data_IF_227683113588
#
_entry.id   IF_227683113588
#
_cell.length_a   1.000
_cell.length_b   1.000
_cell.length_c   1.000
_cell.angle_alpha   90.00
_cell.angle_beta   90.00
_cell.angle_gamma   90.00
#
_symmetry.space_group_name_H-M   'P 1'
#
loop_
_entity.id
_entity.type
_entity.pdbx_description
1 polymer ?
#
# COMPACT_ATOMS: atom_id res chain seq x y z
N UNK A 1 -7.40 53.93 19.05
CA UNK A 1 -8.41 52.84 18.16
C UNK A 1 -7.39 53.09 16.79
N UNK A 2 -7.13 52.05 16.58
CA UNK A 2 -6.89 51.36 15.38
C UNK A 2 -7.89 50.62 14.44
N UNK A 3 -8.86 51.53 13.38
CA UNK A 3 -9.81 50.44 13.11
C UNK A 3 -9.19 49.56 11.61
N UNK A 4 -9.57 48.17 12.02
CA UNK A 4 -9.10 47.03 11.25
C UNK A 4 -10.36 47.16 10.31
N UNK A 5 -10.47 46.59 8.69
CA UNK A 5 -11.38 46.72 7.89
C UNK A 5 -12.13 45.54 8.15
N UNK A 6 -13.21 45.16 8.42
CA UNK A 6 -13.65 43.46 8.78
C UNK A 6 -14.82 43.18 7.83
N UNK A 7 -14.87 42.20 6.89
CA UNK A 7 -15.96 41.61 6.34
C UNK A 7 -16.36 40.40 6.90
N UNK A 8 -17.77 40.97 7.14
CA UNK A 8 -18.43 40.05 8.10
C UNK A 8 -19.04 38.46 7.39
N UNK A 9 -18.90 37.46 7.25
CA UNK A 9 -19.48 36.26 6.51
C UNK A 9 -20.46 35.32 7.35
N UNK A 10 -21.24 36.07 7.92
CA UNK A 10 -22.32 34.81 9.20
C UNK A 10 -22.98 34.02 7.86
N UNK A 11 -22.91 33.65 6.95
CA UNK A 11 -23.66 33.18 6.35
C UNK A 11 -22.57 31.36 5.89
N UNK A 12 -21.56 31.82 6.11
CA UNK A 12 -20.42 30.58 6.40
C UNK A 12 -20.77 29.75 7.60
N UNK A 13 -21.29 28.25 7.35
CA UNK A 13 -20.51 27.35 8.50
C UNK A 13 -19.06 27.64 8.96
N UNK A 14 -18.94 26.98 10.16
CA UNK A 14 -17.87 27.13 10.84
C UNK A 14 -16.67 26.19 9.67
N UNK A 15 -17.07 25.09 9.21
CA UNK A 15 -15.84 24.40 8.16
C UNK A 15 -15.60 25.48 6.94
N UNK A 16 -16.58 26.58 6.30
CA UNK A 16 -16.75 27.11 5.32
C UNK A 16 -15.76 28.07 5.89
N UNK A 17 -15.70 28.87 6.42
CA UNK A 17 -15.15 29.58 7.42
C UNK A 17 -13.89 29.78 7.46
N UNK A 18 -13.12 28.41 8.10
CA UNK A 18 -12.10 27.54 8.20
C UNK A 18 -11.21 27.32 6.48
N UNK A 19 -12.17 26.80 5.49
CA UNK A 19 -11.70 26.72 4.28
C UNK A 19 -11.43 28.08 3.50
N UNK A 20 -11.78 29.10 3.86
CA UNK A 20 -11.96 30.05 3.44
C UNK A 20 -10.77 31.11 4.13
N UNK A 21 -10.31 30.82 5.14
CA UNK A 21 -8.89 31.44 5.74
C UNK A 21 -8.03 31.04 5.42
N UNK A 22 -8.21 29.17 4.66
CA UNK A 22 -6.73 28.99 4.15
C UNK A 22 -6.72 29.20 3.38
N UNK A 23 -7.89 29.49 2.29
CA UNK A 23 -7.29 30.13 0.49
C UNK A 23 -6.93 31.92 0.58
N UNK A 24 -7.53 32.19 1.65
CA UNK A 24 -7.00 33.73 1.87
C UNK A 24 -5.71 33.73 2.02
N UNK A 25 -4.97 33.28 2.99
CA UNK A 25 -3.63 33.21 3.46
C UNK A 25 -2.59 32.37 2.09
N UNK A 26 -3.53 31.30 1.66
CA UNK A 26 -2.72 31.03 0.33
C UNK A 26 -2.33 32.23 -0.99
N UNK A 27 -3.65 32.97 -0.99
CA UNK A 27 -3.30 33.86 -2.19
C UNK A 27 -2.35 35.13 -1.88
N UNK A 28 -2.91 35.04 -0.37
CA UNK A 28 -1.81 36.25 -0.03
C UNK A 28 -0.13 35.98 0.26
N UNK A 29 0.17 35.02 -0.54
CA UNK A 29 1.53 34.38 -1.22
C UNK A 29 2.91 34.69 -0.65
N UNK A 30 2.63 35.61 0.42
CA UNK A 30 4.24 36.02 1.49
C UNK A 30 4.52 36.09 2.29
N UNK A 31 4.06 34.80 3.01
CA UNK A 31 3.77 34.44 4.34
C UNK A 31 4.55 32.62 4.19
N UNK A 32 5.26 32.29 4.79
CA UNK A 32 5.34 30.92 5.16
C UNK A 32 4.31 30.30 5.93
N UNK A 33 3.85 29.31 5.41
CA UNK A 33 2.94 28.49 6.09
C UNK A 33 3.35 28.29 7.70
N UNK A 34 2.36 28.04 8.38
CA UNK A 34 3.20 27.39 9.44
C UNK A 34 2.55 25.74 9.57
N UNK A 35 2.77 24.88 8.67
CA UNK A 35 3.20 23.05 8.17
C UNK A 35 2.13 22.74 9.37
N UNK A 36 2.35 22.81 10.42
CA UNK A 36 2.09 21.73 11.52
C UNK A 36 0.53 22.58 11.85
N UNK A 37 0.15 23.54 12.04
CA UNK A 37 -1.46 24.26 11.77
C UNK A 37 -2.33 23.95 10.93
N UNK A 38 -1.21 23.62 9.16
CA UNK A 38 -1.64 24.02 8.01
C UNK A 38 -2.64 22.08 8.17
N UNK A 39 -1.56 21.21 8.43
CA UNK A 39 -1.69 19.64 8.62
C UNK A 39 -2.72 19.62 9.55
N UNK A 40 -2.90 19.82 10.37
CA UNK A 40 -4.19 19.88 11.70
C UNK A 40 -5.48 20.62 10.61
N UNK A 41 -5.13 21.42 10.18
CA UNK A 41 -6.89 22.17 9.74
C UNK A 41 -6.77 21.16 8.39
N UNK A 42 -6.05 20.96 7.88
CA UNK A 42 -6.75 19.97 6.48
C UNK A 42 -6.81 18.40 7.28
N UNK A 43 -6.50 17.78 8.32
CA UNK A 43 -6.65 16.58 8.62
C UNK A 43 -8.08 16.52 9.06
N UNK A 44 -8.81 17.58 9.98
CA UNK A 44 -10.02 17.60 9.95
C UNK A 44 -10.82 18.30 9.10
N UNK A 45 -10.61 18.74 8.13
CA UNK A 45 -11.58 18.82 7.09
C UNK A 45 -11.68 17.83 6.26
N UNK A 46 -10.65 17.12 5.91
CA UNK A 46 -10.71 15.77 5.58
C UNK A 46 -11.57 15.26 6.42
N UNK A 47 -11.57 15.06 7.39
CA UNK A 47 -12.19 13.71 8.10
C UNK A 47 -14.13 14.30 7.51
N UNK A 48 -14.16 15.12 8.11
CA UNK A 48 -15.37 16.00 7.75
C UNK A 48 -16.00 15.91 6.49
N UNK A 49 -14.65 15.60 4.97
CA UNK A 49 -14.94 15.46 4.01
C UNK A 49 -15.74 13.89 3.27
N UNK A 50 -14.83 13.15 4.20
CA UNK A 50 -15.17 11.82 4.20
C UNK A 50 -16.28 11.47 5.16
N UNK A 51 -16.55 12.10 6.10
CA UNK A 51 -18.25 11.94 6.44
C UNK A 51 -19.39 11.94 5.91
N UNK A 52 -18.79 13.25 4.83
CA UNK A 52 -20.19 13.57 4.21
C UNK A 52 -20.49 14.77 5.01
N UNK A 53 -20.03 15.98 5.59
CA UNK A 53 -20.26 16.81 6.57
C UNK A 53 -20.31 17.91 5.54
N UNK A 54 -19.15 17.79 4.66
CA UNK A 54 -18.79 19.30 3.79
C UNK A 54 -19.97 19.29 2.74
N UNK A 55 -20.60 20.37 2.56
CA UNK A 55 -21.38 20.62 1.13
C UNK A 55 -20.40 21.38 0.55
N UNK A 56 -19.07 21.38 0.61
CA UNK A 56 -18.28 22.22 -0.18
C UNK A 56 -17.25 20.99 -0.94
N UNK A 57 -16.00 21.73 -1.94
CA UNK A 57 -14.85 20.77 -1.92
C UNK A 57 -13.76 21.58 -1.89
N UNK A 58 -12.59 20.65 -1.43
CA UNK A 58 -11.67 21.45 -0.63
C UNK A 58 -11.00 22.10 -1.68
N UNK A 59 -10.87 21.96 -2.84
CA UNK A 59 -10.19 23.11 -3.77
C UNK A 59 -10.53 24.11 -3.79
N UNK A 60 -11.41 24.36 -2.99
CA UNK A 60 -12.01 26.37 -2.76
C UNK A 60 -10.66 26.45 -1.56
N UNK A 61 -9.98 25.93 -0.91
CA UNK A 61 -8.52 26.50 -0.26
C UNK A 61 -7.30 26.95 -1.23
N UNK A 62 -7.73 26.50 -2.52
CA UNK A 62 -6.82 26.36 -3.79
C UNK A 62 -5.28 25.80 -3.44
N UNK A 63 -5.75 24.70 -2.55
CA UNK A 63 -5.03 23.59 -2.70
C UNK A 63 -5.18 22.05 -3.75
N UNK A 64 -4.66 21.72 -4.72
CA UNK A 64 -4.75 20.55 -5.07
C UNK A 64 -5.24 18.76 -4.19
N UNK A 65 -5.64 18.20 -4.78
CA UNK A 65 -5.83 16.90 -3.58
C UNK A 65 -4.62 16.32 -3.48
N UNK A 66 -3.65 16.35 -4.01
CA UNK A 66 -2.28 15.55 -3.73
C UNK A 66 -1.31 16.69 -2.96
N UNK A 67 -1.69 17.89 -3.22
CA UNK A 67 -1.10 18.80 -2.09
C UNK A 67 -1.61 18.85 -0.84
N UNK A 68 -2.48 18.37 -0.91
CA UNK A 68 -3.69 18.76 0.63
C UNK A 68 -3.09 17.11 1.51
N UNK A 69 -2.56 15.88 0.46
CA UNK A 69 -2.52 14.96 1.09
C UNK A 69 -0.65 14.49 1.37
N UNK A 70 -0.30 15.61 0.57
CA UNK A 70 1.13 15.47 1.19
C UNK A 70 1.48 16.23 2.22
N UNK A 71 0.63 17.41 2.68
CA UNK A 71 0.71 18.27 3.60
C UNK A 71 0.36 17.36 5.10
N UNK A 72 -0.87 16.77 4.86
CA UNK A 72 -1.54 16.26 6.47
C UNK A 72 -0.40 14.76 6.34
N UNK A 73 0.21 14.27 5.30
CA UNK A 73 0.89 12.82 5.41
C UNK A 73 2.61 12.91 6.11
N UNK A 74 2.97 14.64 5.51
CA UNK A 74 4.34 14.93 6.19
C UNK A 74 5.11 14.49 5.13
N UNK A 75 5.55 15.45 4.05
CA UNK A 75 6.25 15.65 2.51
C UNK A 75 7.51 15.06 3.25
N UNK A 76 8.25 14.19 2.72
CA UNK A 76 9.99 13.55 2.93
C UNK A 76 10.03 12.93 3.99
N UNK A 77 9.66 12.59 5.08
CA UNK A 77 10.01 11.62 5.97
C UNK A 77 10.21 9.81 5.70
N UNK A 78 9.63 9.71 4.68
CA UNK A 78 9.54 8.52 3.92
C UNK A 78 10.83 7.80 3.52
N UNK A 79 11.68 8.53 3.15
CA UNK A 79 12.67 7.40 2.79
C UNK A 79 14.14 7.54 3.86
N UNK A 80 13.68 8.41 4.64
CA UNK A 80 14.70 8.28 5.69
C UNK A 80 14.45 7.54 6.76
N UNK A 81 12.98 6.56 7.25
CA UNK A 81 12.96 5.99 8.13
C UNK A 81 13.81 4.93 8.10
N UNK A 82 13.76 4.89 9.77
CA UNK A 82 14.20 3.56 9.68
C UNK A 82 13.99 1.99 9.35
N UNK A 83 14.43 0.98 9.04
CA UNK A 83 14.02 -0.06 8.45
C UNK A 83 13.22 -0.90 9.48
N UNK A 84 11.81 -0.70 9.03
CA UNK A 84 10.70 -1.83 9.78
C UNK A 84 11.43 -3.06 10.33
N UNK A 85 11.20 -3.68 11.57
CA UNK A 85 10.71 -4.59 12.09
C UNK A 85 9.69 -5.58 12.07
N UNK A 86 9.59 -6.72 11.67
CA UNK A 86 8.19 -7.31 11.73
C UNK A 86 8.44 -8.67 12.41
N UNK A 87 7.45 -8.80 13.14
CA UNK A 87 7.52 -10.33 13.70
C UNK A 87 7.50 -11.27 12.68
N UNK A 88 7.95 -12.31 12.99
CA UNK A 88 7.34 -13.62 12.31
C UNK A 88 6.17 -14.01 13.11
N UNK A 89 5.16 -15.01 12.21
CA UNK A 89 3.97 -15.50 13.09
C UNK A 89 4.81 -16.48 13.95
N UNK A 90 4.40 -17.11 15.20
CA UNK A 90 4.21 -17.81 16.26
C UNK A 90 3.99 -19.24 15.96
N UNK A 91 4.37 -19.99 15.28
CA UNK A 91 3.88 -21.20 14.96
C UNK A 91 3.80 -22.10 15.98
N UNK A 92 3.98 -21.80 17.05
CA UNK A 92 3.70 -22.35 18.18
C UNK A 92 2.71 -22.61 18.67
N UNK A 93 2.08 -21.36 18.64
CA UNK A 93 0.51 -21.20 19.43
C UNK A 93 -0.73 -21.79 17.90
N UNK A 94 -1.89 -21.80 18.61
CA UNK A 94 -2.75 -21.70 16.90
C UNK A 94 -3.10 -20.30 16.86
N UNK A 95 -3.51 -20.55 15.56
CA UNK A 95 -4.14 -19.08 15.27
C UNK A 95 -5.56 -18.46 15.63
N UNK A 96 -5.53 -17.53 16.27
CA UNK A 96 -7.22 -16.90 16.53
C UNK A 96 -7.97 -17.12 15.51
N UNK A 97 -7.59 -16.79 14.15
CA UNK A 97 -8.40 -16.41 13.20
C UNK A 97 -8.34 -18.11 12.38
N UNK A 98 -9.67 -18.03 11.55
CA UNK A 98 -9.90 -19.43 11.49
C UNK A 98 -10.24 -19.30 9.66
N UNK A 99 -9.91 -19.98 9.01
CA UNK A 99 -10.32 -19.64 7.44
C UNK A 99 -11.75 -19.64 6.94
N UNK A 100 -11.77 -18.72 6.38
CA UNK A 100 -13.58 -17.71 6.34
C UNK A 100 -13.42 -16.69 7.13
N UNK A 101 -12.70 -16.55 8.11
CA UNK A 101 -12.85 -15.13 8.76
C UNK A 101 -12.65 -13.83 8.31
N UNK A 102 -14.13 -12.91 8.75
CA UNK A 102 -13.57 -11.38 7.88
C UNK A 102 -13.51 -10.56 8.92
N UNK A 103 -12.57 -10.11 9.34
CA UNK A 103 -12.13 -9.05 10.73
C UNK A 103 -11.95 -7.33 10.05
N UNK A 104 -12.82 -6.77 10.76
CA UNK A 104 -13.24 -5.55 10.24
C UNK A 104 -12.50 -4.88 11.28
N UNK A 105 -11.28 -3.96 10.78
CA UNK A 105 -10.47 -3.14 10.97
C UNK A 105 -10.33 -1.80 11.18
N UNK A 106 -11.07 -1.14 12.18
CA UNK A 106 -12.10 0.26 11.64
C UNK A 106 -12.76 0.24 10.12
N UNK A 107 -11.86 1.05 9.04
CA UNK A 107 -12.16 0.78 7.74
C UNK A 107 -11.58 -0.02 7.52
N UNK A 108 -11.13 -1.02 7.82
CA UNK A 108 -10.55 -1.66 6.56
C UNK A 108 -11.13 -3.47 7.02
N UNK A 109 -10.81 -3.98 5.64
CA UNK A 109 -11.51 -5.86 5.93
C UNK A 109 -10.14 -6.93 5.80
N UNK A 110 -9.73 -7.61 6.30
CA UNK A 110 -9.21 -8.62 6.27
C UNK A 110 -9.69 -10.09 6.57
N UNK A 111 -9.67 -10.34 5.55
CA UNK A 111 -10.41 -11.67 5.22
C UNK A 111 -9.62 -13.09 5.02
N UNK A 112 -9.56 -13.86 6.16
CA UNK A 112 -8.29 -14.97 5.98
C UNK A 112 -9.29 -16.40 4.75
N UNK A 113 -9.08 -15.71 3.24
CA UNK A 113 -9.24 -16.79 2.75
C UNK A 113 -8.29 -16.59 1.45
N UNK A 114 -8.79 -17.83 0.05
CA UNK A 114 -8.06 -17.91 -0.73
C UNK A 114 -8.41 -16.79 -2.01
N UNK A 115 -7.00 -16.16 -2.32
CA UNK A 115 -7.06 -15.27 -3.96
C UNK A 115 -7.40 -15.79 -4.76
N UNK A 116 -7.14 -17.41 -5.07
CA UNK A 116 -7.67 -18.20 -6.18
C UNK A 116 -9.47 -18.06 -6.43
N UNK A 117 -9.91 -17.54 -5.65
CA UNK A 117 -11.72 -18.00 -5.43
C UNK A 117 -12.07 -16.61 -5.64
N UNK A 118 -13.49 -16.33 -6.40
CA UNK A 118 -14.30 -15.19 -6.82
C UNK A 118 -14.84 -14.41 -5.39
N UNK A 119 -15.07 -15.47 -4.88
CA UNK A 119 -16.33 -15.40 -3.75
C UNK A 119 -15.36 -14.59 -2.44
N UNK A 120 -14.30 -14.77 -2.07
CA UNK A 120 -12.89 -14.03 -1.45
C UNK A 120 -13.41 -12.43 -1.99
N UNK A 121 -13.29 -12.32 -3.24
CA UNK A 121 -13.27 -10.76 -3.86
C UNK A 121 -14.24 -10.28 -3.33
N UNK A 122 -15.42 -10.69 -3.46
CA UNK A 122 -16.60 -10.21 -3.30
C UNK A 122 -17.21 -10.00 -1.30
N UNK A 123 -16.93 -10.71 -0.82
CA UNK A 123 -16.58 -10.95 0.55
C UNK A 123 -15.98 -9.92 1.27
N UNK A 124 -14.38 -9.69 0.63
CA UNK A 124 -13.68 -8.42 1.31
C UNK A 124 -13.76 -7.28 1.02
N UNK A 125 -14.52 -6.99 -0.81
CA UNK A 125 -14.74 -5.72 -1.13
C UNK A 125 -16.49 -5.43 -0.96
N UNK A 126 -17.34 -6.36 -0.36
CA UNK A 126 -18.60 -5.91 -0.06
C UNK A 126 -19.73 -5.11 -0.75
N UNK A 127 -19.39 -5.43 -2.60
CA UNK A 127 -19.85 -5.04 -3.44
C UNK A 127 -19.32 -3.13 -3.80
N UNK A 128 -18.20 -3.03 -3.35
CA UNK A 128 -16.89 -1.68 -3.35
C UNK A 128 -16.46 -2.08 -4.69
N UNK A 129 -15.99 -1.13 -5.60
CA UNK A 129 -14.56 -2.03 -6.23
C UNK A 129 -13.14 -1.26 -5.77
N UNK A 130 -12.39 -2.09 -6.35
CA UNK A 130 -10.83 -1.30 -5.84
C UNK A 130 -9.89 -0.34 -6.85
N UNK A 131 -9.90 0.99 -5.92
CA UNK A 131 -9.56 2.26 -6.59
C UNK A 131 -7.79 1.86 -7.31
N UNK A 132 -7.08 1.06 -5.85
CA UNK A 132 -5.80 0.31 -6.50
C UNK A 132 -5.48 -0.86 -5.72
N UNK A 133 -5.16 -1.99 -6.85
CA UNK A 133 -4.18 -2.67 -6.17
C UNK A 133 -2.93 -2.77 -6.25
N UNK A 134 -2.39 -3.06 -4.66
CA UNK A 134 -0.91 -3.04 -4.63
C UNK A 134 -0.86 -4.71 -3.69
N UNK A 135 -0.44 -5.30 -4.38
CA UNK A 135 0.15 -6.77 -4.35
C UNK A 135 1.13 -7.47 -4.26
N UNK A 136 1.66 -8.37 -3.71
CA UNK A 136 2.87 -9.34 -3.80
C UNK A 136 2.85 -10.81 -3.29
N UNK A 137 1.98 -11.36 -4.72
CA UNK A 137 2.20 -12.87 -5.34
C UNK A 137 3.49 -13.57 -4.85
N UNK A 138 3.29 -14.80 -3.96
CA UNK A 138 4.26 -15.61 -3.80
C UNK A 138 5.37 -15.99 -5.34
N UNK A 139 6.49 -15.69 -4.98
CA UNK A 139 7.36 -15.82 -6.30
C UNK A 139 7.63 -17.32 -6.93
N UNK A 140 7.11 -18.51 -6.30
CA UNK A 140 7.32 -19.62 -6.78
C UNK A 140 9.10 -20.12 -6.54
N UNK A 141 9.65 -19.58 -5.82
CA UNK A 141 11.09 -19.73 -5.31
C UNK A 141 11.04 -20.53 -4.21
N UNK A 142 11.80 -21.93 -4.22
CA UNK A 142 12.10 -22.43 -3.04
C UNK A 142 13.19 -21.38 -2.37
N UNK A 143 12.16 -21.22 -0.81
CA UNK A 143 13.40 -20.80 0.24
C UNK A 143 14.00 -21.52 0.51
N UNK A 144 13.92 -22.62 1.05
CA UNK A 144 15.16 -23.39 1.48
C UNK A 144 16.06 -23.54 0.54
N UNK A 145 16.30 -23.11 -0.58
CA UNK A 145 17.61 -23.78 -1.32
C UNK A 145 18.59 -22.01 -1.44
N UNK A 146 17.88 -21.19 -1.09
CA UNK A 146 18.62 -19.51 -1.51
C UNK A 146 18.86 -18.95 -0.30
N UNK A 147 18.54 -19.47 1.11
CA UNK A 147 18.85 -18.95 2.69
C UNK A 147 19.72 -20.41 3.36
N UNK A 148 21.39 -20.20 2.88
CA UNK A 148 22.03 -21.07 4.09
C UNK A 148 21.55 -21.32 4.83
N UNK A 149 21.69 -22.93 5.06
CA UNK A 149 21.51 -23.68 6.33
C UNK A 149 23.01 -23.53 7.00
N UNK A 150 22.33 -23.09 8.05
CA UNK A 150 23.64 -23.86 9.05
C UNK A 150 22.69 -24.18 10.07
N UNK A 151 22.31 -25.67 10.59
CA UNK A 151 22.10 -26.59 11.50
C UNK A 151 20.46 -26.09 11.43
N UNK A 152 19.35 -26.09 10.72
CA UNK A 152 17.98 -27.30 11.79
C UNK A 152 17.26 -25.92 12.48
N UNK A 153 16.44 -24.99 11.55
CA UNK A 153 14.98 -24.58 11.95
C UNK A 153 14.32 -24.89 10.58
N UNK A 154 13.10 -25.46 11.04
CA UNK A 154 12.26 -25.01 9.94
C UNK A 154 11.74 -24.08 8.99
N UNK A 155 12.21 -23.47 8.21
CA UNK A 155 11.57 -22.24 7.32
C UNK A 155 10.19 -22.54 7.27
N UNK A 156 9.13 -21.69 7.42
CA UNK A 156 8.08 -21.80 6.93
C UNK A 156 7.92 -21.47 5.79
N UNK A 157 7.33 -22.53 4.79
CA UNK A 157 7.22 -22.08 3.73
C UNK A 157 5.96 -21.54 3.64
N UNK A 158 5.73 -20.59 2.27
CA UNK A 158 4.75 -20.25 1.85
C UNK A 158 3.34 -20.98 1.38
N UNK A 159 1.89 -20.71 1.91
CA UNK A 159 0.99 -22.08 1.80
C UNK A 159 0.73 -22.15 0.08
N UNK A 160 1.46 -21.75 -0.78
CA UNK A 160 1.19 -22.10 -2.27
C UNK A 160 2.44 -21.14 -2.90
N UNK A 161 3.19 -21.87 -3.96
CA UNK A 161 4.15 -21.43 -4.80
C UNK A 161 5.41 -20.93 -4.30
N UNK A 162 5.45 -22.06 -3.36
CA UNK A 162 6.80 -21.75 -2.98
C UNK A 162 8.45 -22.86 -3.40
N UNK A 163 7.69 -22.67 -4.84
CA UNK A 163 8.84 -23.37 -5.68
C UNK A 163 8.44 -24.81 -5.90
N UNK A 164 7.34 -25.27 -5.47
CA UNK A 164 6.76 -26.78 -6.11
C UNK A 164 5.74 -26.50 -7.47
N UNK A 165 5.76 -25.27 -8.02
CA UNK A 165 4.53 -25.10 -9.23
C UNK A 165 5.76 -25.46 -10.25
N UNK A 166 5.25 -26.06 -11.34
CA UNK A 166 6.18 -26.00 -12.57
C UNK A 166 5.75 -24.56 -13.52
N UNK A 167 6.22 -24.14 -14.17
CA UNK A 167 6.30 -22.75 -14.97
C UNK A 167 4.71 -23.18 -15.85
N UNK A 168 4.48 -23.84 -15.66
CA UNK A 168 2.94 -23.87 -16.61
C UNK A 168 2.00 -23.95 -15.13
N UNK A 169 2.10 -24.73 -14.25
CA UNK A 169 0.93 -23.80 -13.37
C UNK A 169 1.15 -23.26 -12.58
N UNK A 170 2.82 -22.57 -12.40
CA UNK A 170 2.52 -20.92 -11.84
C UNK A 170 2.04 -20.07 -12.98
N UNK A 171 2.38 -20.14 -14.26
CA UNK A 171 1.55 -19.20 -15.28
C UNK A 171 0.08 -19.11 -14.93
N UNK A 172 -0.53 -20.67 -14.89
CA UNK A 172 -2.09 -20.76 -15.14
C UNK A 172 -2.66 -19.74 -13.53
N UNK A 173 -1.52 -19.96 -12.16
CA UNK A 173 -1.67 -18.91 -11.03
C UNK A 173 -1.87 -18.30 -11.18
N UNK A 174 -0.81 -17.34 -12.17
CA UNK A 174 -0.84 -16.04 -11.84
C UNK A 174 -1.78 -15.68 -13.00
N UNK A 175 -2.31 -16.27 -14.01
CA UNK A 175 -3.65 -15.95 -14.82
C UNK A 175 -4.90 -15.70 -14.47
N UNK A 176 -4.80 -16.54 -13.33
CA UNK A 176 -6.50 -16.72 -12.71
C UNK A 176 -5.73 -15.34 -11.56
N UNK A 177 -5.04 -15.32 -10.78
CA UNK A 177 -5.09 -13.72 -9.81
C UNK A 177 -5.33 -12.23 -10.86
N UNK A 178 -4.35 -12.49 -11.70
CA UNK A 178 -4.45 -11.52 -12.48
C UNK A 178 -6.16 -10.96 -13.35
N UNK A 179 -6.87 -12.14 -13.54
CA UNK A 179 -8.29 -12.22 -14.74
C UNK A 179 -9.11 -11.30 -13.00
N UNK A 180 -8.74 -11.98 -11.70
CA UNK A 180 -9.90 -11.84 -10.92
C UNK A 180 -9.19 -10.14 -10.26
N UNK A 181 -7.96 -9.90 -10.36
CA UNK A 181 -7.65 -8.02 -9.78
C UNK A 181 -8.26 -7.36 -11.04
N UNK A 182 -8.36 -7.49 -12.67
CA UNK A 182 -8.77 -7.14 -13.72
C UNK A 182 -10.42 -7.25 -13.70
N UNK A 183 -10.96 -8.14 -13.07
CA UNK A 183 -12.26 -7.91 -13.04
C UNK A 183 -12.90 -6.99 -11.65
N UNK A 184 -12.34 -7.30 -10.90
CA UNK A 184 -12.73 -5.89 -9.80
C UNK A 184 -11.82 -4.45 -9.65
N UNK A 185 -11.42 -4.17 -10.75
CA UNK A 185 -10.41 -2.68 -11.09
C UNK A 185 -11.46 -2.09 -12.08
N UNK A 186 -11.82 -1.08 -12.01
CA UNK A 186 -12.66 -0.38 -12.59
C UNK A 186 -11.11 0.56 -13.95
N UNK A 187 -12.00 0.75 -14.60
CA UNK A 187 -11.01 1.30 -15.89
C UNK A 187 -10.05 2.54 -15.48
N UNK A 188 -8.90 2.91 -16.11
CA UNK A 188 -8.08 3.80 -15.43
C UNK A 188 -7.70 3.59 -14.35
N UNK A 189 -7.80 2.70 -13.59
CA UNK A 189 -7.30 2.28 -12.32
C UNK A 189 -6.14 1.57 -12.32
N UNK A 190 -5.30 1.28 -11.43
CA UNK A 190 -3.63 0.97 -11.07
C UNK A 190 -3.59 -0.29 -10.81
N UNK A 191 -3.25 -0.95 -10.99
CA UNK A 191 -2.60 -2.35 -10.12
C UNK A 191 -1.08 -2.42 -10.22
N UNK A 192 -0.35 -2.34 -9.10
CA UNK A 192 1.03 -2.51 -8.67
C UNK A 192 1.41 -3.73 -8.24
N UNK A 193 1.90 -5.23 -9.31
CA UNK A 193 1.93 -6.16 -9.02
C UNK A 193 3.66 -6.45 -8.67
N UNK A 194 3.95 -7.06 -7.58
CA UNK A 194 4.90 -7.14 -7.03
C UNK A 194 6.02 -8.62 -7.77
N UNK A 195 7.12 -8.69 -8.06
CA UNK A 195 7.75 -10.03 -8.75
C UNK A 195 8.95 -10.32 -8.74
N UNK A 196 9.61 -11.79 -8.90
CA UNK A 196 11.05 -11.69 -8.74
C UNK A 196 11.17 -12.01 -10.69
N UNK A 197 12.65 -11.16 -10.77
CA UNK A 197 13.34 -11.50 -12.15
C UNK A 197 13.09 -12.58 -12.52
N UNK A 198 13.21 -13.75 -12.08
CA UNK A 198 12.82 -15.23 -13.04
C UNK A 198 11.35 -15.02 -13.48
N UNK A 199 10.36 -14.66 -12.49
CA UNK A 199 8.98 -14.90 -12.88
C UNK A 199 8.36 -13.49 -13.70
N UNK A 200 9.25 -12.98 -13.90
CA UNK A 200 8.43 -11.39 -14.55
C UNK A 200 8.03 -11.60 -16.28
N UNK A 201 8.39 -12.45 -16.89
CA UNK A 201 7.75 -12.74 -18.14
C UNK A 201 5.83 -13.41 -17.91
N UNK A 202 5.99 -14.39 -17.11
CA UNK A 202 5.14 -15.32 -16.95
C UNK A 202 3.85 -13.93 -16.54
N UNK A 203 4.46 -13.07 -15.25
CA UNK A 203 3.61 -12.26 -14.94
C UNK A 203 2.82 -11.13 -15.65
N UNK A 204 4.05 -10.80 -16.79
CA UNK A 204 3.77 -9.91 -17.54
C UNK A 204 2.78 -10.21 -18.63
N UNK A 205 2.94 -11.73 -19.27
CA UNK A 205 1.84 -12.39 -19.83
C UNK A 205 0.51 -12.19 -19.44
N UNK A 206 0.47 -12.88 -18.06
CA UNK A 206 -0.74 -13.14 -17.57
C UNK A 206 -1.82 -11.86 -17.37
N UNK A 207 -0.62 -10.60 -17.22
CA UNK A 207 -1.55 -8.93 -16.98
C UNK A 207 -2.47 -8.71 -18.30
N UNK A 208 -1.27 -8.65 -19.13
CA UNK A 208 -1.76 -8.73 -21.19
C UNK A 208 -2.89 -9.40 -21.11
N UNK A 209 -2.96 -11.46 -20.86
CA UNK A 209 -3.80 -11.63 -21.01
C UNK A 209 -5.25 -11.17 -20.76
N UNK A 210 -5.40 -10.88 -18.44
CA UNK A 210 -6.49 -10.14 -18.20
C UNK A 210 -6.79 -9.02 -18.86
N UNK A 211 -6.18 -8.36 -19.89
CA UNK A 211 -6.61 -7.17 -20.48
C UNK A 211 -6.37 -5.68 -19.79
N UNK A 212 -4.92 -5.68 -18.58
CA UNK A 212 -4.73 -5.17 -18.25
C UNK A 212 -2.94 -4.25 -19.28
N UNK A 213 -3.17 -3.14 -19.44
CA UNK A 213 -1.39 -3.01 -20.14
C UNK A 213 -0.47 -2.62 -19.14
N UNK A 214 0.88 -3.21 -19.26
CA UNK A 214 1.73 -2.66 -18.20
C UNK A 214 2.25 -1.46 -18.85
N UNK A 215 2.32 0.06 -17.98
CA UNK A 215 2.38 1.21 -18.36
C UNK A 215 3.98 1.63 -17.66
N UNK A 216 4.33 0.79 -16.63
CA UNK A 216 6.11 0.89 -16.07
C UNK A 216 6.41 -0.01 -15.22
N UNK A 217 7.62 -0.38 -15.74
CA UNK A 217 8.29 -1.40 -14.32
C UNK A 217 8.95 -0.87 -13.15
N UNK A 218 8.93 -0.77 -11.99
CA UNK A 218 9.53 -0.01 -11.32
C UNK A 218 10.02 -1.11 -10.55
N UNK A 219 11.22 -0.31 -9.87
CA UNK A 219 12.20 -1.30 -9.32
C UNK A 219 12.77 -1.07 -7.73
N UNK A 220 12.27 -1.44 -6.96
CA UNK A 220 12.77 -1.72 -5.44
C UNK A 220 14.05 -1.77 -5.32
N UNK A 221 15.25 -0.62 -4.81
CA UNK A 221 16.65 -0.74 -4.74
C UNK A 221 16.55 -0.81 -3.25
N UNK A 222 17.00 -1.97 -2.81
CA UNK A 222 17.04 -2.62 -1.18
C UNK A 222 18.51 -1.92 -0.43
N UNK A 223 18.43 -1.98 0.24
CA UNK A 223 19.74 -0.90 1.00
C UNK A 223 20.93 -2.56 1.04
N UNK A 224 20.67 -3.26 1.41
CA UNK A 224 20.89 -4.60 1.51
C UNK A 224 21.19 -5.61 0.16
N UNK A 225 22.20 -6.05 0.19
CA UNK A 225 21.84 -6.79 -1.43
C UNK A 225 22.01 -8.47 -0.74
N UNK A 226 21.08 -8.88 -0.78
CA UNK A 226 20.68 -10.97 -0.79
C UNK A 226 21.87 -11.36 -1.31
N UNK A 227 21.91 -13.09 -1.66
CA UNK A 227 22.29 -13.66 -1.96
C UNK A 227 21.74 -13.56 -3.53
N UNK A 228 22.66 -14.00 -4.34
CA UNK A 228 22.66 -14.45 -6.05
C UNK A 228 23.95 -15.23 -6.67
N UNK A 229 24.18 -15.75 -7.07
CA UNK A 229 24.35 -16.33 -8.20
C UNK A 229 25.77 -15.57 -9.13
N UNK A 230 25.63 -14.89 -9.75
CA UNK A 230 26.35 -14.05 -10.30
C UNK A 230 26.69 -12.87 -10.33
N UNK A 231 25.63 -12.07 -9.43
CA UNK A 231 25.45 -10.94 -8.89
C UNK A 231 24.54 -11.00 -7.84
N UNK A 232 24.54 -10.49 -6.48
CA UNK A 232 24.08 -10.16 -5.58
C UNK A 232 22.50 -9.54 -6.07
N UNK A 233 21.54 -10.00 -5.33
CA UNK A 233 20.42 -9.86 -5.92
C UNK A 233 19.63 -8.24 -4.76
N UNK A 234 19.93 -7.20 -5.23
CA UNK A 234 19.71 -5.90 -4.63
C UNK A 234 17.99 -5.72 -5.03
N UNK A 235 17.10 -6.35 -5.64
CA UNK A 235 16.11 -5.61 -6.43
C UNK A 235 14.93 -6.40 -6.36
N UNK A 236 14.12 -5.76 -6.31
CA UNK A 236 12.36 -6.50 -6.60
C UNK A 236 11.95 -5.44 -7.81
N UNK A 237 11.27 -6.20 -8.48
CA UNK A 237 10.53 -5.53 -9.68
C UNK A 237 9.10 -5.54 -9.01
N UNK A 238 8.65 -4.26 -9.78
CA UNK A 238 6.84 -4.13 -9.56
C UNK A 238 6.35 -3.63 -10.90
N UNK A 239 5.55 -4.86 -11.20
CA UNK A 239 5.16 -3.88 -12.41
C UNK A 239 3.72 -3.02 -12.68
N UNK A 240 3.62 -2.04 -12.76
CA UNK A 240 2.76 -1.42 -12.97
C UNK A 240 1.92 -1.34 -14.28
N UNK A 241 0.38 -2.12 -14.06
CA UNK A 241 -0.43 -2.43 -14.68
C UNK A 241 -2.01 -1.01 -14.68
N UNK A 242 -2.55 -1.21 -15.84
CA UNK A 242 -3.83 0.10 -16.18
C UNK A 242 -4.74 -0.69 -16.42
N UNK A 243 -6.00 -0.59 -15.67
CA UNK A 243 -7.17 -1.12 -16.82
C UNK A 243 -7.48 0.01 -17.65
N UNK A 244 -7.29 -0.47 -19.06
CA UNK A 244 -7.69 0.66 -19.96
C UNK A 244 -9.28 0.57 -19.90
N UNK A 245 -9.19 1.90 -20.52
CA UNK A 245 -10.58 2.60 -20.39
C UNK A 245 -10.60 4.03 -20.37
N UNK A 246 -10.21 4.50 -18.96
CA UNK A 246 -9.79 5.69 -18.80
C UNK A 246 -8.51 6.36 -18.52
N UNK A 247 -8.33 7.60 -18.00
CA UNK A 247 -7.12 8.30 -17.76
C UNK A 247 -7.00 7.53 -15.95
N UNK A 248 -6.17 7.08 -15.36
CA UNK A 248 -5.71 7.20 -14.70
C UNK A 248 -5.33 8.50 -13.41
N UNK A 249 -5.67 8.13 -12.11
CA UNK A 249 -5.06 9.33 -11.19
C UNK A 249 -3.52 9.19 -11.24
N UNK A 250 -3.54 10.47 -11.35
CA UNK A 250 -1.42 11.34 -10.98
C UNK A 250 -1.52 12.22 -10.21
N UNK A 251 -1.18 12.03 -9.30
CA UNK A 251 -0.49 12.61 -8.18
C UNK A 251 0.76 13.24 -8.14
N UNK A 252 2.01 12.63 -9.28
CA UNK A 252 2.86 12.47 -9.30
C UNK A 252 3.43 13.86 -10.31
N UNK A 253 2.84 13.85 -11.51
CA UNK A 253 2.52 14.56 -12.33
C UNK A 253 4.00 15.59 -12.39
N UNK A 254 5.06 14.56 -12.78
CA UNK A 254 6.74 14.87 -12.71
C UNK A 254 7.09 15.73 -11.62
N UNK A 255 6.40 16.10 -10.42
CA UNK A 255 6.71 16.74 -9.18
C UNK A 255 5.48 18.17 -9.24
N UNK A 256 5.04 18.12 -9.89
CA UNK A 256 4.74 19.51 -9.46
C UNK A 256 3.82 19.94 -8.36
N UNK A 257 2.81 18.57 -7.90
CA UNK A 257 2.88 18.44 -6.36
C UNK A 257 3.78 18.09 -5.07
N UNK A 258 4.85 18.53 -5.88
CA UNK A 258 6.15 18.13 -4.72
C UNK A 258 6.24 16.66 -4.40
N UNK A 259 5.67 16.29 -5.45
CA UNK A 259 6.09 14.46 -5.42
C UNK A 259 7.03 14.18 -6.72
N UNK A 260 8.35 14.46 -6.29
CA UNK A 260 9.18 14.04 -7.50
C UNK A 260 9.69 12.18 -7.25
N UNK A 261 8.86 11.19 -8.11
CA UNK A 261 8.68 9.93 -8.12
C UNK A 261 9.43 9.64 -9.41
N UNK A 262 10.44 8.35 -9.38
CA UNK A 262 10.75 7.95 -10.00
C UNK A 262 10.42 6.34 -10.68
N UNK A 263 11.05 5.71 -11.44
CA UNK A 263 10.53 3.87 -11.76
C UNK A 263 11.86 3.26 -10.76
N UNK A 264 12.73 4.25 -9.87
CA UNK A 264 13.46 2.87 -8.96
C UNK A 264 13.21 4.15 -7.70
N UNK A 265 12.85 2.84 -6.52
CA UNK A 265 12.59 2.87 -5.03
C UNK A 265 13.52 2.75 -4.29
N UNK A 266 14.18 3.86 -3.59
CA UNK A 266 14.64 3.36 -2.74
C UNK A 266 14.06 2.95 -1.14
N UNK A 267 14.28 2.04 -1.09
CA UNK A 267 13.55 2.06 0.46
C UNK A 267 14.69 0.68 1.28
N UNK A 268 14.61 0.96 2.63
CA UNK A 268 15.60 -0.29 3.24
C UNK A 268 14.92 -1.08 3.38
N UNK A 269 14.85 -2.15 3.49
CA UNK A 269 14.59 -3.86 3.55
C UNK A 269 14.18 -4.16 4.78
N UNK A 270 12.89 -4.66 5.18
CA UNK A 270 12.36 -4.84 6.39
C UNK A 270 13.66 -5.92 7.08
N UNK A 271 13.76 -5.56 8.31
CA UNK A 271 14.57 -6.62 8.99
C UNK A 271 13.73 -7.04 10.03
N UNK A 272 14.10 -8.79 10.03
CA UNK A 272 13.62 -9.42 10.84
C UNK A 272 14.46 -9.97 12.11
N UNK A 273 14.70 -9.31 13.55
CA UNK A 273 15.47 -9.06 13.99
C UNK A 273 14.43 -9.98 15.22
N UNK A 274 15.73 -11.30 15.17
CA UNK A 274 15.23 -12.59 16.52
C UNK A 274 16.25 -12.28 17.71
N UNK A 275 16.23 -12.11 18.97
CA UNK A 275 17.20 -12.07 19.59
C UNK A 275 18.43 -12.53 20.13
N UNK A 276 18.83 -13.66 19.10
CA UNK A 276 20.00 -14.12 18.79
C UNK A 276 20.65 -14.34 17.52
N UNK A 277 21.98 -14.31 17.46
CA UNK A 277 22.84 -13.96 16.13
C UNK A 277 22.46 -14.94 15.17
N UNK A 278 21.88 -16.43 15.77
CA UNK A 278 21.27 -17.83 14.81
C UNK A 278 20.22 -16.85 14.20
N UNK A 279 19.22 -16.40 14.21
CA UNK A 279 17.80 -15.49 14.04
C UNK A 279 18.20 -14.76 13.03
N UNK A 280 19.31 -13.52 12.97
CA UNK A 280 19.92 -12.80 11.68
C UNK A 280 19.66 -13.68 10.33
N UNK A 281 19.69 -14.93 10.31
CA UNK A 281 19.30 -16.03 9.27
C UNK A 281 17.87 -16.38 8.63
N UNK A 282 17.31 -15.70 9.80
CA UNK A 282 15.69 -16.50 9.67
C UNK A 282 14.78 -14.84 8.67
N UNK A 283 15.71 -14.15 8.29
CA UNK A 283 14.72 -13.17 7.49
C UNK A 283 13.51 -13.42 6.78
N UNK A 284 12.66 -13.01 6.72
CA UNK A 284 11.38 -13.10 5.79
C UNK A 284 12.22 -11.94 5.07
N UNK A 285 12.51 -12.04 3.44
CA UNK A 285 13.27 -11.85 2.84
C UNK A 285 12.09 -10.70 1.49
N UNK A 286 10.60 -11.12 2.57
CA UNK A 286 9.68 -10.67 1.50
C UNK A 286 8.53 -9.80 1.97
N UNK A 287 9.05 -9.44 3.18
CA UNK A 287 8.07 -8.12 3.65
C UNK A 287 7.96 -6.82 2.81
N UNK A 288 7.36 -6.15 2.59
CA UNK A 288 7.24 -4.72 1.64
C UNK A 288 7.56 -3.98 2.87
N UNK A 289 7.99 -2.78 2.47
CA UNK A 289 8.35 -1.71 3.67
C UNK A 289 7.24 -0.54 3.37
N UNK A 290 6.35 -0.37 4.76
CA UNK A 290 5.01 0.17 4.75
C UNK A 290 5.32 1.79 4.26
N UNK A 291 6.64 2.15 4.00
CA UNK A 291 6.74 3.71 3.30
C UNK A 291 6.08 3.30 1.58
N UNK A 292 6.93 2.37 1.17
CA UNK A 292 7.01 1.98 0.51
C UNK A 292 5.74 1.88 -0.50
N UNK A 293 4.77 1.15 -0.15
CA UNK A 293 3.23 0.94 -0.19
C UNK A 293 2.66 2.40 0.70
N UNK A 294 2.86 2.98 1.11
CA UNK A 294 2.17 4.31 0.99
C UNK A 294 2.73 5.64 0.05
N UNK A 295 3.57 5.40 -0.16
CA UNK A 295 3.79 5.98 -1.33
C UNK A 295 3.59 5.56 -2.41
N UNK A 296 3.18 4.55 -2.84
CA UNK A 296 2.66 3.60 -4.27
C UNK A 296 1.35 3.75 -4.23
N UNK A 297 0.72 3.65 -3.10
CA UNK A 297 -0.92 4.39 -2.91
C UNK A 297 -1.60 5.69 -3.47
N UNK A 298 -0.47 6.23 -2.19
CA UNK A 298 -0.42 7.96 -2.51
C UNK A 298 -0.61 8.41 -4.09
N UNK A 299 0.62 7.64 -4.89
CA UNK A 299 0.71 7.80 -5.87
C UNK A 299 -0.27 8.21 -7.14
N UNK A 300 -1.56 7.34 -6.95
CA UNK A 300 -2.97 7.12 -7.73
C UNK A 300 -4.34 6.74 -7.08
N UNK A 301 -4.06 7.15 -6.20
CA UNK A 301 -5.56 7.15 -5.40
C UNK A 301 -5.37 8.81 -4.22
N UNK A 302 -6.88 9.08 -3.92
CA UNK A 302 -7.20 9.73 -3.36
C UNK A 302 -7.74 8.83 -1.94
N UNK A 303 -7.66 10.14 -0.36
CA UNK A 303 -7.96 9.61 0.43
C UNK A 303 -9.66 9.27 0.44
N UNK A 304 -10.00 8.17 1.53
CA UNK A 304 -10.58 7.32 1.27
C UNK A 304 -10.92 6.11 0.63
N UNK A 305 -10.33 6.23 -0.50
CA UNK A 305 -10.17 5.72 -1.81
C UNK A 305 -9.52 3.73 -0.89
N UNK A 306 -10.39 2.79 -1.52
CA UNK A 306 -10.39 1.19 -1.27
C UNK A 306 -8.91 0.90 -2.40
N UNK A 307 -8.01 0.57 -1.68
CA UNK A 307 -6.65 -0.14 -1.93
C UNK A 307 -6.84 -1.69 -1.71
N UNK A 308 -6.94 -2.60 -2.69
CA UNK A 308 -7.32 -4.11 -2.32
C UNK A 308 -5.54 -4.91 -2.74
N UNK A 309 -5.44 -5.87 -1.97
CA UNK A 309 -4.39 -6.86 -1.71
C UNK A 309 -4.60 -8.22 -1.25
N UNK A 310 -4.11 -9.06 -2.27
CA UNK A 310 -4.88 -10.53 -2.31
C UNK A 310 -3.91 -11.24 -1.58
N UNK A 311 -2.45 -10.94 -1.39
CA UNK A 311 -1.34 -11.41 -0.56
C UNK A 311 -1.56 -10.63 0.92
N UNK A 312 -2.19 -10.35 1.13
CA UNK A 312 -1.84 -9.40 2.57
C UNK A 312 -0.59 -9.86 2.94
N UNK A 313 -0.36 -11.10 3.81
CA UNK A 313 0.80 -11.69 4.24
C UNK A 313 1.06 -11.13 5.56
N UNK A 314 2.00 -9.76 5.88
CA UNK A 314 2.11 -9.03 7.04
C UNK A 314 1.40 -7.89 7.35
N UNK A 315 0.59 -7.81 6.24
CA UNK A 315 0.23 -6.22 6.87
C UNK A 315 0.21 -4.88 6.08
N UNK A 316 1.47 -5.00 5.26
CA UNK A 316 1.80 -3.63 5.02
C UNK A 316 1.14 -2.97 4.20
N UNK A 317 0.26 -3.41 3.61
CA UNK A 317 -0.72 -2.83 2.67
C UNK A 317 -1.91 -1.99 3.75
N UNK A 318 -2.30 -3.06 4.71
CA UNK A 318 -3.27 -1.96 5.71
C UNK A 318 -2.91 -0.95 6.22
N UNK A 319 -1.76 -1.24 7.13
CA UNK A 319 -0.92 0.11 7.81
C UNK A 319 -0.15 1.42 6.63
N UNK A 320 0.19 0.84 5.59
CA UNK A 320 0.01 1.75 3.89
C UNK A 320 -1.10 2.94 4.15
N UNK A 321 -2.14 1.52 3.93
CA UNK A 321 -3.84 2.32 3.98
C UNK A 321 -4.27 3.57 5.29
N UNK A 322 -4.11 2.61 6.98
CA UNK A 322 -3.73 3.41 7.26
C UNK A 322 -3.43 5.03 7.31
N UNK A 323 -2.36 4.91 7.45
CA UNK A 323 -1.27 6.09 7.53
C UNK A 323 -1.11 7.10 6.54
N UNK A 324 -2.31 6.44 5.38
CA UNK A 324 -2.86 7.49 4.38
C UNK A 324 -3.80 7.72 4.06
N UNK A 325 -4.91 7.41 4.73
CA UNK A 325 -6.22 7.54 5.00
C UNK A 325 -6.99 7.20 4.06
N UNK A 326 -6.63 5.79 3.63
CA UNK A 326 -6.95 5.02 2.51
C UNK A 326 -8.04 3.66 3.21
N UNK A 327 -8.65 3.13 2.94
CA UNK A 327 -9.12 1.83 3.07
C UNK A 327 -8.90 0.64 2.33
N UNK A 328 -8.25 -0.29 3.17
CA UNK A 328 -7.53 -1.80 2.66
C UNK A 328 -8.80 -2.35 2.87
N UNK A 329 -8.98 -3.51 1.83
CA UNK A 329 -9.31 -5.14 1.46
C UNK A 329 -8.19 -6.04 1.13
N UNK A 330 -8.20 -6.97 2.63
CA UNK A 330 -6.87 -7.82 2.29
C UNK A 330 -7.48 -8.83 2.58
N UNK A 331 -6.91 -10.08 1.40
CA UNK A 331 -6.84 -11.09 1.57
C UNK A 331 -5.65 -12.29 2.03
N UNK A 332 -5.67 -12.71 2.54
CA UNK A 332 -4.69 -13.41 3.19
C UNK A 332 -4.96 -14.79 3.80
N UNK A 333 -4.62 -16.22 2.95
CA UNK A 333 -4.46 -17.51 3.29
C UNK A 333 -4.27 -18.06 4.47
N UNK A 334 -3.44 -17.70 5.28
CA UNK A 334 -2.45 -18.04 6.08
C UNK A 334 -3.15 -17.56 7.53
N UNK A 335 -4.05 -18.22 8.48
CA UNK A 335 -4.54 -17.16 9.45
C UNK A 335 -3.57 -16.84 10.21
N UNK A 336 -1.93 -17.55 10.32
CA UNK A 336 -1.03 -17.14 11.28
C UNK A 336 -0.56 -15.44 10.91
N UNK A 337 -0.54 -15.20 9.67
CA UNK A 337 -0.44 -13.88 9.40
C UNK A 337 -1.14 -12.69 9.33
N UNK A 338 -3.16 -13.34 9.33
CA UNK A 338 -4.01 -12.36 9.24
C UNK A 338 -3.69 -11.97 10.98
N UNK A 339 -3.28 -12.95 11.68
CA UNK A 339 -3.19 -12.52 13.03
C UNK A 339 -2.48 -11.45 13.45
N UNK A 340 -0.97 -11.67 12.77
CA UNK A 340 0.01 -10.69 13.02
C UNK A 340 -0.41 -9.39 12.21
N UNK A 341 -1.17 -9.31 11.11
CA UNK A 341 -1.89 -8.16 10.36
C UNK A 341 -2.62 -6.95 11.61
N UNK A 342 -3.78 -8.01 12.55
CA UNK A 342 -4.49 -7.43 13.51
C UNK A 342 -3.81 -6.99 14.71
N UNK A 343 -2.66 -7.57 14.84
CA UNK A 343 -1.58 -7.24 16.07
C UNK A 343 -0.88 -5.79 15.58
N UNK A 344 -0.25 -5.75 14.77
CA UNK A 344 0.21 -4.56 13.97
C UNK A 344 -0.63 -3.51 13.99
N UNK A 345 -1.74 -3.63 13.64
CA UNK A 345 -2.72 -2.79 13.35
C UNK A 345 -3.07 -2.16 14.47
N UNK A 346 -3.88 -2.68 15.46
CA UNK A 346 -3.71 -2.82 16.96
C UNK A 346 -2.55 -1.47 17.60
N UNK A 347 -1.36 -2.26 17.35
CA UNK A 347 -0.08 -1.35 18.08
C UNK A 347 -0.23 -0.02 17.16
N UNK A 348 -0.60 0.11 15.88
CA UNK A 348 -0.57 1.47 15.19
C UNK A 348 -1.39 2.14 15.45
N UNK A 349 -2.87 1.78 16.27
CA UNK A 349 -3.88 2.82 16.29
C UNK A 349 -4.00 3.03 18.02
N UNK A 350 -3.50 2.12 18.79
CA UNK A 350 -3.91 1.76 20.05
C UNK A 350 -4.72 0.89 20.72
#
# INVERSE_FOLDING_TARGET
MKTVPTVVADHLSEAEGRALRIADNKLAALSDWNEAALQIEFAELMDLSLEGELDFSLDITGFEAPEIDIVISGANEAAEAPAETVEAPDSSKPAVTQPGDLWILGNHRVLCGNSLEETSYARVLNGETARMVFTDPPYNVPVQGHVRSGNGGDHWEFAMASGEMSVAEFRDFLNKVMSHLANHLPAGNIADVCMDWRHIEELIAAGKKAGLDLINLCVWNKTNGGMGSLYRSKQELICIFKKPGAPHINNVELGKHGRNRTNVWDYAGVNSFGKTRDADLADHPTVKPTALVADAIMDVTHRGDTVLDVFGGSGATLLAAEKTGRRACLIELDPLYVDVTIRRWQEMTG
#
